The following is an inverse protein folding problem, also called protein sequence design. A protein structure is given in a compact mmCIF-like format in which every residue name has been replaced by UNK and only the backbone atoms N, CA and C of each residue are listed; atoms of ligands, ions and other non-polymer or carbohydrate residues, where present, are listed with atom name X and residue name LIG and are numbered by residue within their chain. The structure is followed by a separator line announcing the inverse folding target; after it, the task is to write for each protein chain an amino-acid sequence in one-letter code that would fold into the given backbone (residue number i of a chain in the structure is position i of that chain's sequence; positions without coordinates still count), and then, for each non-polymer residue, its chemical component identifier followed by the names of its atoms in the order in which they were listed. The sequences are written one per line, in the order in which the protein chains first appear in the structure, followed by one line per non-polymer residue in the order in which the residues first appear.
data_IF_307795248742
#
_entry.id   IF_307795248742
#
_cell.length_a   1.000
_cell.length_b   1.000
_cell.length_c   1.000
_cell.angle_alpha   90.00
_cell.angle_beta   90.00
_cell.angle_gamma   90.00
#
_symmetry.space_group_name_H-M   'P 1'
#
loop_
_entity.id
_entity.type
_entity.pdbx_description
1 polymer ?
#
# COMPACT_ATOMS: atom_id res chain seq x y z
N UNK A 1 12.41 -18.44 -15.10
CA UNK A 1 12.50 -18.35 -13.80
C UNK A 1 11.21 -17.42 -12.97
N UNK A 2 10.53 -16.45 -13.48
CA UNK A 2 9.53 -15.96 -13.20
C UNK A 2 8.15 -17.15 -13.19
N UNK A 3 7.51 -17.77 -13.89
CA UNK A 3 6.88 -18.86 -14.48
C UNK A 3 7.02 -19.88 -13.57
N UNK A 4 8.17 -20.46 -13.24
CA UNK A 4 8.52 -21.29 -11.81
C UNK A 4 7.96 -21.44 -10.89
N UNK A 5 8.16 -19.93 -10.30
CA UNK A 5 7.94 -19.25 -9.25
C UNK A 5 6.27 -19.23 -8.85
N UNK A 6 5.62 -18.45 -9.78
CA UNK A 6 4.08 -18.23 -10.14
C UNK A 6 3.38 -20.02 -9.73
N UNK A 7 3.94 -20.41 -10.89
CA UNK A 7 3.69 -22.76 -10.62
C UNK A 7 3.74 -22.65 -9.47
N UNK A 8 4.88 -22.71 -8.67
CA UNK A 8 5.16 -23.25 -7.06
C UNK A 8 4.22 -22.66 -5.91
N UNK A 9 3.39 -21.22 -5.89
CA UNK A 9 2.61 -20.59 -5.56
C UNK A 9 1.26 -21.29 -6.03
N UNK A 10 1.01 -21.19 -6.89
CA UNK A 10 -0.23 -22.15 -7.24
C UNK A 10 -0.42 -23.39 -6.97
N UNK A 11 0.56 -24.42 -7.12
CA UNK A 11 0.36 -25.22 -6.62
C UNK A 11 0.40 -25.68 -5.20
N UNK A 12 1.12 -24.69 -4.44
CA UNK A 12 0.98 -24.20 -2.77
C UNK A 12 -0.41 -24.11 -2.57
N UNK A 13 -1.42 -23.65 -3.09
CA UNK A 13 -2.71 -22.68 -3.27
C UNK A 13 -3.55 -24.30 -3.52
N UNK A 14 -3.37 -24.54 -4.55
CA UNK A 14 -4.14 -25.86 -4.68
C UNK A 14 -3.98 -26.74 -3.93
N UNK A 15 -3.51 -27.34 -2.86
CA UNK A 15 -2.99 -28.13 -2.09
C UNK A 15 -4.01 -27.80 -0.82
N UNK A 16 -3.31 -26.63 -0.01
CA UNK A 16 -4.19 -25.95 0.56
C UNK A 16 -5.42 -25.21 0.60
N UNK A 17 -5.65 -24.76 -0.57
CA UNK A 17 -7.27 -24.55 -0.65
C UNK A 17 -8.03 -25.56 -0.59
N UNK A 18 -7.63 -27.37 -0.56
CA UNK A 18 -8.57 -27.94 -0.08
C UNK A 18 -8.62 -28.38 1.11
N UNK A 19 -8.47 -27.71 2.55
CA UNK A 19 -8.13 -27.72 4.01
C UNK A 19 -8.45 -26.49 4.82
N UNK A 20 -9.40 -25.54 3.85
CA UNK A 20 -9.71 -24.16 4.10
C UNK A 20 -11.38 -24.74 4.95
N UNK A 21 -12.33 -25.59 4.57
CA UNK A 21 -13.75 -25.53 4.95
C UNK A 21 -14.18 -26.89 5.73
N UNK A 22 -14.35 -26.45 7.43
CA UNK A 22 -14.51 -28.04 8.46
C UNK A 22 -13.61 -28.03 9.55
N UNK A 23 -13.32 -29.62 9.64
CA UNK A 23 -12.35 -30.25 9.95
C UNK A 23 -11.85 -31.29 9.51
N UNK A 24 -10.42 -31.70 9.78
CA UNK A 24 -9.32 -32.05 8.70
C UNK A 24 -10.25 -33.37 8.08
N UNK A 25 -10.77 -34.07 8.93
CA UNK A 25 -11.50 -35.31 8.71
C UNK A 25 -12.55 -35.10 7.01
N UNK A 26 -13.40 -34.00 7.52
CA UNK A 26 -14.12 -33.82 6.70
C UNK A 26 -13.49 -33.31 5.41
N UNK A 27 -12.07 -32.33 5.17
CA UNK A 27 -11.93 -31.89 4.22
C UNK A 27 -11.25 -33.35 3.79
N UNK A 28 -10.92 -34.34 3.96
CA UNK A 28 -10.10 -35.68 3.71
C UNK A 28 -11.06 -36.70 2.73
N UNK A 29 -12.55 -36.56 3.53
CA UNK A 29 -13.50 -37.04 3.15
C UNK A 29 -14.17 -36.55 1.45
N UNK A 30 -14.20 -35.12 1.88
CA UNK A 30 -14.39 -34.03 0.66
C UNK A 30 -13.52 -34.33 -0.51
N UNK A 31 -11.97 -34.56 -0.39
CA UNK A 31 -11.15 -34.75 -1.45
C UNK A 31 -10.81 -36.43 -1.92
N UNK A 32 -11.05 -37.14 -0.69
CA UNK A 32 -11.47 -38.39 -1.35
C UNK A 32 -13.16 -38.54 -2.71
N UNK A 33 -14.27 -37.99 -1.78
CA UNK A 33 -15.39 -37.57 -3.00
C UNK A 33 -15.02 -37.36 -4.44
N UNK A 34 -13.88 -36.37 -4.10
CA UNK A 34 -13.89 -35.14 -5.55
C UNK A 34 -12.56 -36.19 -6.24
N UNK A 35 -11.65 -37.04 -6.01
CA UNK A 35 -10.58 -37.21 -6.70
C UNK A 35 -11.24 -39.41 -6.57
N UNK A 36 -12.50 -40.07 -6.42
CA UNK A 36 -12.95 -41.14 -6.57
C UNK A 36 -11.72 -42.15 -7.34
N UNK A 37 -11.86 -41.71 -8.87
CA UNK A 37 -10.99 -42.29 -9.99
C UNK A 37 -9.25 -42.31 -9.55
N UNK A 38 -8.50 -40.86 -8.72
CA UNK A 38 -7.10 -41.25 -8.46
C UNK A 38 -7.05 -41.09 -6.99
N UNK A 39 -6.69 -42.27 -6.29
CA UNK A 39 -6.29 -42.05 -5.26
C UNK A 39 -5.22 -41.94 -4.87
N UNK A 40 -4.13 -42.29 -5.68
CA UNK A 40 -2.93 -41.92 -5.82
C UNK A 40 -2.19 -40.29 -5.88
N UNK A 41 -2.96 -39.34 -6.34
CA UNK A 41 -3.59 -38.00 -5.84
C UNK A 41 -4.32 -37.35 -4.80
N UNK A 42 -5.07 -38.11 -4.23
CA UNK A 42 -5.43 -37.60 -2.86
C UNK A 42 -4.48 -38.13 -1.89
N UNK A 43 -3.53 -39.71 -1.54
CA UNK A 43 -2.71 -39.53 -1.19
C UNK A 43 -1.29 -38.53 -1.11
N UNK A 44 -1.45 -37.97 -2.13
CA UNK A 44 -0.49 -36.79 -2.53
C UNK A 44 -0.76 -35.62 -1.68
N UNK A 45 -1.68 -35.24 -2.22
CA UNK A 45 -2.72 -33.81 -0.97
C UNK A 45 -2.04 -33.88 -0.13
N UNK A 46 -2.69 -34.92 0.54
CA UNK A 46 -2.78 -35.26 2.64
C UNK A 46 -0.88 -35.21 2.57
N UNK A 47 -0.89 -35.96 2.03
CA UNK A 47 1.17 -36.00 2.19
C UNK A 47 1.97 -34.65 1.95
N UNK A 48 1.20 -33.89 1.05
CA UNK A 48 1.93 -32.57 0.94
C UNK A 48 1.48 -31.31 2.40
N UNK A 49 0.48 -31.65 2.22
CA UNK A 49 -0.33 -30.91 3.44
C UNK A 49 -0.32 -31.35 5.24
N UNK A 50 0.82 -32.63 5.33
CA UNK A 50 1.47 -33.14 6.72
C UNK A 50 2.59 -32.27 6.61
N UNK A 51 3.20 -31.47 5.97
CA UNK A 51 4.66 -30.63 6.04
C UNK A 51 4.23 -28.62 5.61
N UNK A 52 3.11 -28.88 5.76
CA UNK A 52 2.45 -27.33 5.69
C UNK A 52 3.11 -26.42 6.32
N UNK A 53 4.04 -26.55 7.61
CA UNK A 53 4.47 -25.48 8.47
C UNK A 53 6.06 -25.27 7.58
N UNK A 54 6.61 -25.93 7.17
CA UNK A 54 7.64 -25.91 6.24
C UNK A 54 7.53 -25.26 4.64
N UNK A 55 6.40 -25.53 3.96
CA UNK A 55 6.16 -25.02 3.38
C UNK A 55 5.65 -23.50 3.17
N UNK A 56 4.63 -23.19 4.23
CA UNK A 56 4.60 -21.71 4.75
C UNK A 56 5.89 -20.77 4.79
N UNK A 57 6.50 -21.39 5.76
CA UNK A 57 8.21 -21.23 5.49
C UNK A 57 9.16 -20.54 3.94
N UNK A 58 8.83 -21.64 3.53
CA UNK A 58 9.55 -21.42 2.13
C UNK A 58 8.56 -20.51 1.48
N UNK A 59 7.15 -20.36 1.11
CA UNK A 59 6.76 -19.62 0.37
C UNK A 59 6.43 -18.41 1.28
N UNK A 60 6.64 -17.71 2.39
CA UNK A 60 6.71 -16.41 2.96
C UNK A 60 8.07 -16.12 2.38
N UNK A 61 9.28 -16.61 2.43
CA UNK A 61 10.78 -16.40 2.07
C UNK A 61 10.52 -15.92 0.16
N UNK A 62 9.64 -16.91 -0.50
CA UNK A 62 9.83 -16.62 -1.77
C UNK A 62 9.22 -15.56 -1.74
N UNK A 63 7.89 -14.91 -1.74
CA UNK A 63 7.10 -14.09 -1.73
C UNK A 63 7.89 -12.90 -1.46
N UNK A 64 9.00 -12.90 -0.49
CA UNK A 64 9.95 -12.01 -0.02
C UNK A 64 10.67 -11.58 -0.71
N UNK A 65 11.84 -12.59 -1.66
CA UNK A 65 12.54 -12.61 -2.03
C UNK A 65 12.21 -11.99 -3.40
N UNK A 66 11.03 -12.59 -4.06
CA UNK A 66 10.17 -11.41 -5.12
C UNK A 66 9.81 -9.78 -5.10
N UNK A 67 9.43 -9.78 -4.14
CA UNK A 67 9.12 -8.19 -3.63
C UNK A 67 10.57 -7.48 -3.62
N UNK A 68 11.29 -7.81 -2.76
CA UNK A 68 12.55 -7.17 -2.70
C UNK A 68 13.55 -7.20 -4.19
N UNK A 69 13.52 -7.88 -5.21
CA UNK A 69 14.74 -7.98 -6.54
C UNK A 69 13.86 -7.54 -7.64
N UNK A 70 12.45 -7.88 -7.49
CA UNK A 70 11.08 -7.66 -9.11
C UNK A 70 10.05 -6.69 -8.86
N UNK A 71 10.17 -5.63 -8.03
CA UNK A 71 8.48 -5.09 -7.85
C UNK A 71 7.43 -5.06 -8.59
N UNK A 72 8.73 -4.45 -9.95
CA UNK A 72 7.43 -4.44 -11.29
C UNK A 72 7.00 -6.38 -11.52
N UNK A 73 6.75 -7.22 -10.88
CA UNK A 73 6.72 -8.66 -11.48
C UNK A 73 4.89 -9.06 -10.56
N UNK A 74 5.09 -7.71 -9.44
CA UNK A 74 3.87 -7.96 -8.23
C UNK A 74 2.69 -8.03 -9.21
N UNK A 75 2.49 -7.38 -10.29
CA UNK A 75 1.12 -7.13 -11.37
C UNK A 75 0.88 -8.48 -11.59
N UNK A 76 1.75 -9.01 -12.15
CA UNK A 76 1.40 -10.23 -13.24
C UNK A 76 1.20 -11.28 -12.17
N UNK A 77 1.59 -11.48 -10.50
CA UNK A 77 1.76 -12.41 -9.76
C UNK A 77 0.41 -12.33 -8.39
N UNK A 78 -0.44 -10.76 -9.37
CA UNK A 78 -1.59 -10.57 -8.25
C UNK A 78 -2.59 -11.33 -8.01
N UNK A 79 -3.06 -11.71 -9.43
CA UNK A 79 -4.43 -12.72 -9.13
C UNK A 79 -4.11 -14.07 -7.98
N UNK A 80 -2.20 -14.73 -8.11
CA UNK A 80 -2.32 -15.69 -7.21
C UNK A 80 -2.07 -15.47 -5.95
N UNK A 81 -1.46 -14.34 -5.91
CA UNK A 81 -1.25 -13.47 -4.73
C UNK A 81 -2.53 -13.32 -3.66
N UNK A 82 -3.54 -12.65 -4.70
CA UNK A 82 -5.36 -12.49 -3.74
C UNK A 82 -5.24 -13.77 -3.71
N UNK A 83 -5.17 -15.10 -4.31
CA UNK A 83 -5.71 -16.21 -3.96
C UNK A 83 -4.77 -16.43 -2.64
N UNK A 84 -3.87 -16.75 -2.35
CA UNK A 84 -3.03 -16.35 -1.53
C UNK A 84 -3.58 -15.84 0.14
N UNK A 85 -4.15 -14.89 -0.25
CA UNK A 85 -4.85 -14.08 1.19
C UNK A 85 -6.42 -14.36 1.17
N UNK A 86 -6.60 -15.45 0.83
CA UNK A 86 -8.03 -16.21 0.77
C UNK A 86 -7.79 -17.36 1.80
N UNK A 87 -6.53 -17.43 2.28
CA UNK A 87 -6.46 -18.65 3.18
C UNK A 87 -6.60 -18.09 4.87
N UNK A 88 -7.75 -19.08 5.34
CA UNK A 88 -8.25 -18.76 6.46
C UNK A 88 -7.74 -19.36 7.64
N UNK A 89 -7.04 -20.34 7.60
CA UNK A 89 -6.71 -21.37 8.65
C UNK A 89 -5.55 -20.63 10.10
N UNK A 90 -5.35 -20.69 10.72
CA UNK A 90 -4.81 -19.43 11.56
C UNK A 90 -3.03 -20.30 11.13
N UNK A 91 -2.87 -21.88 10.52
CA UNK A 91 -1.82 -22.21 9.89
C UNK A 91 -0.97 -21.64 9.10
N UNK A 92 -1.71 -20.54 8.12
CA UNK A 92 -1.60 -20.01 6.94
C UNK A 92 -1.43 -18.66 7.24
N UNK A 93 -1.82 -18.26 8.13
CA UNK A 93 -2.26 -16.71 8.17
C UNK A 93 -0.93 -15.93 8.18
N UNK A 94 0.59 -16.63 8.48
CA UNK A 94 1.62 -15.87 7.68
C UNK A 94 1.85 -15.78 6.52
N UNK A 95 1.45 -16.72 5.72
CA UNK A 95 1.46 -16.15 3.91
C UNK A 95 0.46 -15.76 3.60
N UNK A 96 -0.79 -15.36 4.06
CA UNK A 96 -1.96 -15.05 3.80
C UNK A 96 -1.65 -13.53 4.26
N UNK A 97 -1.32 -13.01 5.44
CA UNK A 97 -0.80 -11.75 5.66
C UNK A 97 0.43 -11.33 5.16
N UNK A 98 1.55 -11.94 4.57
CA UNK A 98 2.49 -11.29 3.92
C UNK A 98 1.95 -11.09 2.57
N UNK A 99 1.44 -11.70 1.45
CA UNK A 99 0.58 -11.93 0.39
C UNK A 99 -0.33 -10.69 0.20
N UNK A 100 -0.99 -10.40 1.32
CA UNK A 100 -1.67 -9.21 1.06
C UNK A 100 -1.13 -7.99 1.46
N UNK A 101 0.26 -8.07 2.51
CA UNK A 101 1.29 -6.64 2.53
C UNK A 101 1.98 -6.28 1.53
N UNK A 102 2.46 -7.33 0.45
CA UNK A 102 3.26 -7.23 -0.94
C UNK A 102 1.79 -6.71 -1.84
N UNK A 103 0.98 -7.27 -1.56
CA UNK A 103 -0.26 -6.46 -2.77
C UNK A 103 -0.47 -5.30 -2.46
N UNK A 104 -0.19 -4.78 -1.14
CA UNK A 104 -0.73 -3.51 -0.93
C UNK A 104 0.50 -2.36 -0.92
N UNK A 105 1.47 -2.86 -0.96
CA UNK A 105 2.58 -2.16 -1.11
C UNK A 105 3.07 -2.10 -2.54
N UNK A 106 2.47 -3.00 -3.45
CA UNK A 106 2.69 -2.94 -4.94
C UNK A 106 1.38 -2.18 -5.53
N UNK A 107 0.72 -1.73 -4.95
CA UNK A 107 -0.24 -1.01 -4.93
C UNK A 107 -0.13 0.24 -4.88
N UNK A 108 1.02 0.81 -4.02
CA UNK A 108 1.50 1.94 -3.66
C UNK A 108 2.65 2.16 -4.84
N UNK A 109 1.89 3.53 -5.56
CA UNK A 109 2.67 4.52 -6.75
C UNK A 109 4.08 4.30 -6.34
N UNK A 110 5.00 4.21 -7.12
CA UNK A 110 6.65 4.52 -6.97
C UNK A 110 6.75 5.51 -6.60
N UNK A 111 7.77 5.77 -5.77
CA UNK A 111 8.06 7.33 -5.33
C UNK A 111 8.52 8.64 -6.43
N UNK A 112 9.20 8.01 -7.69
CA UNK A 112 8.99 9.23 -9.05
C UNK A 112 7.28 9.70 -9.81
N UNK A 113 6.93 8.54 -9.61
CA UNK A 113 5.20 8.89 -9.74
C UNK A 113 4.31 9.82 -8.99
N UNK A 114 4.48 9.48 -7.10
CA UNK A 114 3.65 9.65 -6.72
C UNK A 114 4.58 11.99 -6.44
N UNK A 115 5.88 11.71 -6.55
CA UNK A 115 6.25 13.15 -7.14
C UNK A 115 5.96 13.87 -8.21
N UNK A 116 5.76 13.39 -9.26
CA UNK A 116 4.81 13.73 -10.81
C UNK A 116 4.00 14.12 -10.48
N UNK A 117 2.62 13.01 -9.54
CA UNK A 117 1.18 13.27 -9.26
C UNK A 117 1.01 14.44 -8.38
N UNK A 118 2.48 14.72 -7.78
CA UNK A 118 1.78 15.71 -6.37
C UNK A 118 2.24 17.02 -7.32
N UNK A 119 3.68 17.41 -7.92
CA UNK A 119 4.32 18.49 -8.98
C UNK A 119 2.97 18.75 -9.90
N UNK A 120 2.04 17.73 -10.38
CA UNK A 120 0.75 18.46 -11.16
C UNK A 120 -0.47 19.21 -10.32
N UNK A 121 -0.37 18.64 -9.05
CA UNK A 121 -1.75 19.42 -8.08
C UNK A 121 -0.96 20.78 -8.19
N UNK A 122 0.29 20.54 -7.46
CA UNK A 122 0.85 21.79 -7.20
C UNK A 122 0.40 23.05 -8.21
N UNK A 123 1.30 22.73 -8.99
CA UNK A 123 1.23 23.26 -10.44
C UNK A 123 -0.11 23.89 -11.34
N UNK A 124 -1.23 22.71 -10.71
CA UNK A 124 -2.69 23.04 -11.36
C UNK A 124 -3.30 24.03 -10.62
N UNK A 125 -2.99 23.89 -8.80
CA UNK A 125 -3.27 25.33 -7.80
C UNK A 125 -2.72 26.63 -8.22
N UNK A 126 -2.09 26.90 -8.52
CA UNK A 126 -0.86 27.70 -8.54
C UNK A 126 -0.96 28.57 -9.68
N UNK A 127 -1.41 27.95 -10.80
CA UNK A 127 -1.93 28.90 -11.93
C UNK A 127 -0.85 30.16 -12.65
N UNK A 128 -0.23 29.75 -13.19
CA UNK A 128 0.84 30.58 -13.94
C UNK A 128 0.91 31.83 -14.24
N UNK A 129 -0.67 32.42 -14.47
CA UNK A 129 -0.75 33.03 -15.34
C UNK A 129 -1.80 34.24 -14.59
N UNK A 130 -2.20 34.06 -13.32
CA UNK A 130 -2.02 35.25 -12.21
C UNK A 130 -3.26 35.58 -12.30
N UNK A 131 -4.48 34.58 -11.93
CA UNK A 131 -5.86 35.35 -11.53
C UNK A 131 -7.00 34.26 -10.72
N UNK A 132 -6.44 33.11 -10.53
CA UNK A 132 -7.54 32.55 -9.45
C UNK A 132 -6.20 31.36 -8.51
N UNK A 133 -6.39 31.57 -7.56
CA UNK A 133 -5.71 30.83 -6.48
C UNK A 133 -6.85 29.62 -6.42
N UNK A 134 -6.66 28.90 -6.57
CA UNK A 134 -7.46 27.17 -6.51
C UNK A 134 -7.24 26.51 -5.22
N UNK A 135 -7.89 26.82 -3.97
CA UNK A 135 -7.17 26.18 -3.07
C UNK A 135 -7.81 25.23 -2.87
N UNK A 136 -8.89 24.51 -3.51
CA UNK A 136 -9.72 23.32 -4.05
C UNK A 136 -8.98 22.30 -4.16
N UNK A 137 -7.85 22.29 -5.33
CA UNK A 137 -6.89 21.45 -5.77
C UNK A 137 -5.77 21.06 -4.24
N UNK A 138 -5.72 22.16 -3.53
CA UNK A 138 -4.65 21.14 -3.04
C UNK A 138 -5.55 20.56 -1.14
N UNK A 139 -6.85 20.85 -1.27
CA UNK A 139 -7.59 20.43 -0.53
C UNK A 139 -7.62 18.68 -0.41
N UNK A 140 -7.51 18.57 -1.92
CA UNK A 140 -7.03 16.65 -2.21
C UNK A 140 -5.44 16.26 -1.33
N UNK A 141 -4.53 17.34 -1.35
CA UNK A 141 -3.36 16.81 -0.59
C UNK A 141 -3.72 17.04 1.11
N UNK A 142 -4.08 17.83 2.01
CA UNK A 142 -4.63 18.11 2.80
C UNK A 142 -5.26 16.92 3.31
N UNK A 143 -6.24 16.43 2.72
CA UNK A 143 -7.40 15.46 3.55
C UNK A 143 -6.48 13.72 2.69
N UNK A 144 -5.82 14.04 1.86
CA UNK A 144 -4.98 12.42 1.63
C UNK A 144 -4.95 11.72 2.80
N UNK A 145 -5.22 10.83 2.92
CA UNK A 145 -4.90 9.72 3.86
C UNK A 145 -3.56 8.92 3.49
N UNK A 146 -3.32 9.18 2.28
CA UNK A 146 -1.91 8.55 1.93
C UNK A 146 -0.60 9.82 1.99
N UNK A 147 0.23 8.60 2.86
CA UNK A 147 1.81 9.54 3.26
C UNK A 147 1.89 10.36 2.18
N UNK A 148 2.38 11.98 2.50
CA UNK A 148 2.73 12.63 1.68
C UNK A 148 3.75 13.33 2.02
N UNK A 149 4.24 12.92 3.15
CA UNK A 149 5.46 14.16 4.06
C UNK A 149 6.51 13.48 3.85
N UNK A 150 6.94 12.77 2.77
CA UNK A 150 8.01 12.11 2.34
C UNK A 150 8.58 12.28 1.05
N UNK A 151 7.30 12.93 0.44
CA UNK A 151 8.05 13.54 -0.61
C UNK A 151 7.21 15.35 -0.95
N UNK A 152 6.96 15.55 0.16
CA UNK A 152 6.39 16.83 0.46
C UNK A 152 7.38 18.23 0.56
N UNK A 153 8.28 17.56 1.09
CA UNK A 153 9.88 18.94 1.65
C UNK A 153 10.47 18.72 0.77
N UNK A 154 10.29 18.57 -0.35
CA UNK A 154 11.15 18.52 -1.73
C UNK A 154 10.76 19.83 -2.34
N UNK A 155 9.28 19.78 -2.55
CA UNK A 155 8.70 20.75 -3.00
C UNK A 155 9.09 22.30 -2.11
N UNK A 156 9.41 22.24 -1.18
CA UNK A 156 9.79 23.70 -0.18
C UNK A 156 11.22 24.10 -1.09
N UNK A 157 11.81 23.41 -1.80
CA UNK A 157 12.87 24.03 -2.12
C UNK A 157 12.55 24.00 -3.98
N UNK A 158 11.52 24.08 -4.51
CA UNK A 158 11.25 24.23 -5.93
C UNK A 158 11.44 25.34 -6.47
N UNK A 159 11.84 24.95 -8.03
CA UNK A 159 12.61 26.60 -8.67
C UNK A 159 11.32 27.87 -8.52
N UNK A 160 10.26 27.28 -8.85
CA UNK A 160 8.51 28.64 -8.53
C UNK A 160 8.18 28.31 -7.41
N UNK A 161 8.51 30.12 -6.76
CA UNK A 161 7.91 30.17 -5.43
C UNK A 161 6.73 30.22 -5.19
N UNK A 162 5.98 29.93 -6.35
CA UNK A 162 4.18 29.88 -5.79
C UNK A 162 3.97 28.61 -5.66
N UNK A 163 4.69 27.56 -5.95
CA UNK A 163 4.59 25.76 -5.99
C UNK A 163 5.38 26.10 -4.22
N UNK A 164 6.38 26.82 -3.64
CA UNK A 164 6.90 26.34 -2.26
C UNK A 164 5.79 27.02 -1.13
N UNK A 165 5.93 27.70 -1.97
CA UNK A 165 4.09 29.03 -0.91
C UNK A 165 3.02 27.71 -0.63
N UNK A 166 2.73 26.99 -1.71
CA UNK A 166 1.43 26.41 -1.36
C UNK A 166 2.04 24.87 -1.05
N UNK A 167 3.14 24.64 -1.20
CA UNK A 167 3.71 23.32 -0.67
C UNK A 167 3.91 23.55 1.20
N UNK A 168 4.54 25.01 1.50
CA UNK A 168 4.53 25.38 3.02
C UNK A 168 2.78 25.30 3.69
N UNK A 169 1.99 26.11 2.21
CA UNK A 169 0.61 26.32 3.07
C UNK A 169 -0.04 24.20 3.21
N UNK A 170 0.12 24.01 2.31
CA UNK A 170 -0.16 22.10 2.51
C UNK A 170 0.50 21.49 3.66
N UNK A 171 1.70 21.42 4.12
CA UNK A 171 2.38 21.31 5.40
C UNK A 171 1.32 21.83 6.26
N UNK A 172 1.59 23.31 6.76
CA UNK A 172 1.03 23.48 8.10
C UNK A 172 -0.54 23.49 7.72
N UNK A 173 -1.93 23.12 7.10
CA UNK A 173 -2.89 22.68 7.23
C UNK A 173 -3.21 21.29 7.52
N UNK A 174 -2.07 20.57 6.88
CA UNK A 174 -1.85 18.75 7.14
C UNK A 174 -1.50 18.30 8.55
N UNK A 175 0.01 19.26 9.07
CA UNK A 175 0.42 18.84 10.28
C UNK A 175 -0.68 19.99 11.26
N UNK A 176 -1.52 20.29 11.04
CA UNK A 176 -2.57 20.90 12.23
C UNK A 176 -3.86 21.13 11.51
N UNK A 177 -4.22 19.54 11.29
CA UNK A 177 -5.73 19.20 11.02
C UNK A 177 -6.48 19.17 12.15
N UNK A 178 -5.99 19.04 13.02
CA UNK A 178 -6.84 18.76 14.39
C UNK A 178 -6.97 20.77 15.27
N UNK A 179 -6.75 21.25 14.67
CA UNK A 179 -6.29 22.53 14.81
C UNK A 179 -7.21 23.66 14.05
N UNK A 180 -8.38 23.95 14.43
CA UNK A 180 -8.82 25.49 13.57
C UNK A 180 -7.59 26.47 13.16
N UNK A 181 -7.53 26.81 11.98
CA UNK A 181 -6.55 27.93 11.42
C UNK A 181 -7.45 28.77 11.08
N UNK A 182 -6.84 29.52 11.75
CA UNK A 182 -7.90 30.74 11.73
C UNK A 182 -7.29 31.88 10.72
N UNK A 183 -5.84 32.08 10.23
CA UNK A 183 -4.82 32.96 9.09
C UNK A 183 -3.94 31.78 8.96
N UNK A 184 -3.63 31.80 7.57
CA UNK A 184 -2.09 31.68 7.10
C UNK A 184 -1.81 33.11 6.35
N UNK A 185 -0.60 33.38 6.03
CA UNK A 185 -0.04 34.36 5.60
C UNK A 185 1.32 34.03 4.45
N UNK A 186 1.40 34.09 3.33
CA UNK A 186 2.84 33.67 2.84
C UNK A 186 3.53 35.18 3.07
N UNK A 187 5.01 35.19 3.57
CA UNK A 187 6.02 36.23 3.85
C UNK A 187 6.99 35.93 2.75
N UNK A 188 7.90 36.84 2.38
CA UNK A 188 9.01 36.70 2.09
C UNK A 188 10.58 37.60 3.17
N UNK A 189 11.28 36.69 3.45
CA UNK A 189 11.93 37.25 4.47
C UNK A 189 13.69 37.43 3.42
N UNK A 190 14.03 38.58 2.85
CA UNK A 190 15.10 39.22 2.24
C UNK A 190 14.36 38.91 0.36
N UNK A 191 13.62 38.42 0.46
CA UNK A 191 13.22 38.25 -1.27
C UNK A 191 13.47 36.56 -1.86
N UNK A 192 14.46 35.77 -1.35
CA UNK A 192 15.19 34.54 -1.46
C UNK A 192 14.07 33.56 -0.26
N UNK A 193 13.79 33.70 1.02
CA UNK A 193 13.14 32.90 1.89
C UNK A 193 12.09 32.92 2.17
N UNK A 194 11.10 31.87 1.47
CA UNK A 194 9.41 32.20 1.67
C UNK A 194 8.98 31.59 3.09
N UNK A 195 8.23 32.53 4.04
CA UNK A 195 8.01 31.93 5.36
C UNK A 195 6.35 32.10 5.70
N UNK A 196 5.81 31.41 6.09
CA UNK A 196 4.77 31.57 6.21
C UNK A 196 4.09 31.43 8.03
N UNK A 197 3.18 32.78 7.69
CA UNK A 197 2.95 32.65 9.17
C UNK A 197 1.45 32.46 9.24
N UNK A 198 1.23 31.75 10.16
CA UNK A 198 -0.33 30.79 10.65
C UNK A 198 -0.74 31.44 12.28
N UNK A 199 -1.85 31.42 12.16
CA UNK A 199 -2.75 31.56 13.79
C UNK A 199 -3.92 30.61 13.69
N UNK A 200 -3.78 29.58 14.51
CA UNK A 200 -4.76 28.45 14.91
C UNK A 200 -5.04 28.67 16.80
N UNK A 201 -6.10 27.92 16.85
CA UNK A 201 -7.13 28.05 17.92
C UNK A 201 -7.11 26.30 18.25
N UNK A 202 -6.84 26.08 19.57
CA UNK A 202 -6.91 24.67 20.43
C UNK A 202 -8.61 24.37 20.26
N UNK A 203 -9.05 22.91 19.39
CA UNK A 203 -10.34 22.42 19.73
C UNK A 203 -10.92 22.56 21.43
N UNK A 204 -12.20 22.48 21.41
CA UNK A 204 -13.18 22.54 23.05
C UNK A 204 -12.24 20.98 23.67
N UNK A 205 -12.22 20.56 23.30
CA UNK A 205 -12.27 18.84 23.39
C UNK A 205 -10.53 18.74 23.83
N UNK A 206 -9.51 19.40 23.50
CA UNK A 206 -8.21 19.07 23.72
C UNK A 206 -7.75 18.82 25.08
N UNK A 207 -7.42 17.23 25.30
CA UNK A 207 -6.97 16.82 27.04
C UNK A 207 -6.10 18.34 27.69
N UNK A 208 -5.96 19.08 28.46
CA UNK A 208 -4.62 19.37 28.89
C UNK A 208 -3.62 18.49 29.47
#
# INVERSE_FOLDING_TARGET
MKAAVHDLLKQYYQVESNFQLGSYDKCVMALRDRYKDDMQAVANIIFSHNQVAKKNLLVTMLIDHLWSNEPGLTDELAATLNELTSLHRAEHSRVALRARQVLIAAHQPAYELRHNQMESIFLSAVDMYGHDFHPENLQKLILSETSIFDILHDFFYHTNAAVCNAALEVYVRRAYTSYDITCLQHLALSGELGVVHFQFILPTGHPN
#
